data_IF_098813915798
#
_entry.id   IF_098813915798
#
_cell.length_a   1.000
_cell.length_b   1.000
_cell.length_c   1.000
_cell.angle_alpha   90.00
_cell.angle_beta   90.00
_cell.angle_gamma   90.00
#
_symmetry.space_group_name_H-M   'P 1'
#
loop_
_entity.id
_entity.type
_entity.pdbx_description
1 polymer ?
#
# COMPACT_ATOMS: atom_id res chain seq x y z
N UNK A 1 -14.21 -14.98 6.42
CA UNK A 1 -14.70 -14.37 5.16
C UNK A 1 -15.39 -13.46 6.10
N UNK A 2 -14.50 -12.13 6.13
CA UNK A 2 -15.66 -10.94 6.67
C UNK A 2 -16.47 -10.28 5.13
N UNK A 3 -17.68 -10.57 5.62
CA UNK A 3 -18.67 -10.10 3.84
C UNK A 3 -18.91 -8.82 3.98
N UNK A 4 -17.62 -7.94 3.69
CA UNK A 4 -17.98 -6.49 3.29
C UNK A 4 -18.96 -5.88 2.29
N UNK A 5 -19.95 -5.40 2.88
CA UNK A 5 -21.01 -4.74 2.10
C UNK A 5 -20.69 -4.36 0.47
N UNK A 6 -21.37 -4.64 -0.73
CA UNK A 6 -20.48 -4.17 -1.99
C UNK A 6 -20.59 -2.42 -1.98
N UNK A 7 -21.40 -2.39 -0.84
CA UNK A 7 -21.44 -0.75 -0.60
C UNK A 7 -20.49 0.31 0.03
N UNK A 8 -19.67 -0.61 0.92
CA UNK A 8 -18.41 -0.18 1.39
C UNK A 8 -17.08 -0.37 1.05
N UNK A 9 -16.85 -1.34 0.11
CA UNK A 9 -16.07 -1.98 -0.92
C UNK A 9 -15.20 -0.95 -1.15
N UNK A 10 -15.43 -0.35 -2.20
CA UNK A 10 -14.58 1.04 -2.59
C UNK A 10 -14.02 2.39 -1.33
N UNK A 11 -14.94 2.20 -0.20
CA UNK A 11 -14.28 2.93 0.87
C UNK A 11 -13.39 2.43 1.85
N UNK A 12 -13.11 0.69 2.01
CA UNK A 12 -12.64 -0.03 2.14
C UNK A 12 -11.12 0.05 1.33
N UNK A 13 -11.41 -0.36 0.43
CA UNK A 13 -10.18 -0.12 -0.73
C UNK A 13 -9.33 1.13 -0.84
N UNK A 14 -10.16 1.96 -0.51
CA UNK A 14 -9.43 3.82 -0.68
C UNK A 14 -8.85 3.78 0.80
N UNK A 15 -9.34 3.58 2.01
CA UNK A 15 -8.62 3.26 3.21
C UNK A 15 -7.44 2.69 3.16
N UNK A 16 -7.50 1.48 2.50
CA UNK A 16 -6.29 0.26 2.53
C UNK A 16 -5.43 0.78 1.59
N UNK A 17 -5.79 1.81 0.29
CA UNK A 17 -4.97 2.39 -0.36
C UNK A 17 -3.93 3.44 0.67
N UNK A 18 -4.47 4.49 0.95
CA UNK A 18 -4.18 5.60 1.65
C UNK A 18 -3.13 4.97 3.05
N UNK A 19 -3.70 3.90 3.36
CA UNK A 19 -2.69 3.49 4.88
C UNK A 19 -1.35 3.23 4.04
N UNK A 20 -1.36 2.15 3.46
CA UNK A 20 -0.73 1.77 2.24
C UNK A 20 0.03 2.49 1.47
N UNK A 21 -0.12 3.66 1.22
CA UNK A 21 0.89 4.87 0.97
C UNK A 21 2.06 5.28 1.64
N UNK A 22 1.08 5.98 2.97
CA UNK A 22 1.31 6.36 4.13
C UNK A 22 2.59 5.20 4.55
N UNK A 23 2.34 3.52 4.78
CA UNK A 23 3.52 2.51 4.65
C UNK A 23 4.72 2.65 3.54
N UNK A 24 4.23 2.76 2.77
CA UNK A 24 5.18 2.83 1.23
C UNK A 24 6.13 3.76 1.51
N UNK A 25 5.78 4.92 1.67
CA UNK A 25 6.43 6.52 1.93
C UNK A 25 7.08 6.30 3.32
N UNK A 26 6.93 6.08 4.53
CA UNK A 26 7.15 5.68 5.40
C UNK A 26 8.69 4.59 5.13
N UNK A 27 8.12 3.46 4.47
CA UNK A 27 9.65 2.64 4.57
C UNK A 27 10.48 3.27 3.73
N UNK A 28 10.30 4.06 2.51
CA UNK A 28 11.07 4.25 1.35
C UNK A 28 11.89 5.77 1.98
N UNK A 29 11.24 6.41 2.89
CA UNK A 29 12.01 8.03 2.75
C UNK A 29 12.79 7.70 5.01
N UNK A 30 12.51 6.65 5.47
CA UNK A 30 12.89 6.48 6.71
C UNK A 30 14.35 6.16 6.48
N UNK A 31 14.95 7.03 7.01
CA UNK A 31 16.94 6.97 7.30
C UNK A 31 16.77 7.20 8.11
N UNK A 32 18.10 6.19 8.85
CA UNK A 32 18.42 6.02 10.73
C UNK A 32 19.19 7.17 11.18
N UNK A 33 19.64 7.54 11.99
CA UNK A 33 20.03 8.82 12.60
C UNK A 33 21.65 9.02 12.23
N UNK A 34 22.13 7.60 12.37
CA UNK A 34 23.14 7.79 11.36
C UNK A 34 23.59 7.75 9.99
N UNK A 35 22.24 7.56 9.31
CA UNK A 35 22.36 7.78 7.54
C UNK A 35 22.87 6.19 6.94
N UNK A 36 22.37 5.41 8.06
CA UNK A 36 22.32 4.31 7.40
C UNK A 36 21.08 3.83 7.14
N UNK A 37 20.71 3.35 5.99
CA UNK A 37 19.94 2.82 5.16
C UNK A 37 19.05 1.20 5.85
N UNK A 38 17.98 1.29 7.17
CA UNK A 38 17.60 -0.03 7.30
C UNK A 38 17.18 -0.76 6.35
N UNK A 39 17.49 -1.84 5.82
CA UNK A 39 17.56 -2.26 4.27
C UNK A 39 16.39 -3.47 4.57
N UNK A 40 15.94 -3.62 5.96
CA UNK A 40 15.12 -4.21 6.07
C UNK A 40 12.78 -3.32 6.18
N UNK A 41 13.59 -1.88 6.38
CA UNK A 41 11.76 -1.18 5.98
C UNK A 41 12.63 -0.63 4.51
N UNK A 42 13.57 -0.81 4.26
CA UNK A 42 13.32 -0.14 2.89
C UNK A 42 12.88 -1.44 1.94
N UNK A 43 12.97 -2.79 2.20
CA UNK A 43 12.51 -3.85 1.52
C UNK A 43 11.03 -3.68 1.98
N UNK A 44 10.52 -4.08 3.23
CA UNK A 44 9.23 -3.66 3.58
C UNK A 44 8.22 -2.45 2.70
N UNK A 45 8.82 -1.08 2.44
CA UNK A 45 8.56 0.02 1.73
C UNK A 45 8.48 -0.48 0.70
N UNK A 46 9.49 -1.14 -0.10
CA UNK A 46 9.32 -1.34 -1.69
C UNK A 46 7.95 -2.67 -1.66
N UNK A 47 7.81 -3.38 -0.96
CA UNK A 47 7.03 -4.19 -0.95
C UNK A 47 5.32 -3.64 -1.36
N UNK A 48 4.92 -3.21 0.10
CA UNK A 48 4.05 -2.21 0.22
C UNK A 48 3.42 -1.15 -1.10
N UNK A 49 5.28 -1.07 -1.44
CA UNK A 49 4.66 0.37 -2.72
C UNK A 49 4.23 -0.92 -3.68
N UNK A 50 4.78 -1.77 -4.06
CA UNK A 50 3.57 -2.87 -5.15
C UNK A 50 2.51 -3.19 -5.05
N UNK A 51 2.30 -3.79 -3.79
CA UNK A 51 0.91 -3.95 -3.60
C UNK A 51 0.13 -2.70 -3.36
N UNK A 52 0.60 -1.33 -3.17
CA UNK A 52 -0.07 -0.06 -3.48
C UNK A 52 -0.73 -0.22 -5.29
N UNK A 53 -0.04 -0.08 -5.77
CA UNK A 53 -0.31 -0.16 -6.92
C UNK A 53 -1.05 -1.42 -7.48
N UNK A 54 -0.93 -2.73 -7.41
CA UNK A 54 -1.94 -3.59 -8.02
C UNK A 54 -3.34 -3.43 -7.11
N UNK A 55 -3.44 -2.82 -5.82
CA UNK A 55 -4.56 -2.54 -5.57
C UNK A 55 -5.11 -1.31 -6.10
N UNK A 56 -4.25 -0.03 -6.82
CA UNK A 56 -5.28 1.22 -7.47
C UNK A 56 -5.49 0.58 -8.69
N UNK A 57 -4.60 -0.54 -9.43
CA UNK A 57 -5.12 -0.31 -10.60
C UNK A 57 -6.34 -1.58 -10.80
N UNK A 58 -6.11 -2.75 -9.65
CA UNK A 58 -7.31 -3.66 -9.86
C UNK A 58 -8.49 -3.39 -9.49
N UNK A 59 -8.23 -2.75 -7.86
CA UNK A 59 -9.36 -2.40 -7.43
C UNK A 59 -10.19 -0.76 -7.12
N UNK A 60 -9.47 0.32 -7.40
CA UNK A 60 -9.81 1.53 -7.56
C UNK A 60 -10.11 2.17 -9.23
N UNK A 61 -9.19 1.82 -9.83
CA UNK A 61 -9.20 2.23 -11.34
C UNK A 61 -9.83 1.25 -12.45
N UNK A 62 -9.80 -0.11 -11.66
CA UNK A 62 -10.64 -1.45 -12.73
C UNK A 62 -10.09 -1.37 -14.05
N UNK A 63 -8.51 -0.51 -14.58
CA UNK A 63 -7.91 -1.16 -15.45
C UNK A 63 -7.74 -2.41 -15.98
N UNK A 64 -7.39 -3.27 -14.49
CA UNK A 64 -6.86 -4.62 -14.76
C UNK A 64 -8.18 -5.70 -14.20
N UNK A 65 -8.57 -6.51 -15.07
CA UNK A 65 -9.55 -7.14 -14.51
C UNK A 65 -9.09 -8.46 -15.08
N UNK A 66 -8.44 -9.15 -14.27
CA UNK A 66 -8.19 -10.73 -14.47
C UNK A 66 -9.16 -11.65 -13.75
#
# INVERSE_FOLDING_TARGET
>A
MFDIPKEYENLVNIVFLIVTAAIAYHGLTFRRPDGESDWVRLLFGCIAGVYFFLVLFKDILKVISF
#
